data_IF_282462344460
#
_entry.id   IF_282462344460
#
_cell.length_a   1.000
_cell.length_b   1.000
_cell.length_c   1.000
_cell.angle_alpha   90.00
_cell.angle_beta   90.00
_cell.angle_gamma   90.00
#
_symmetry.space_group_name_H-M   'P 1'
#
loop_
_entity.id
_entity.type
_entity.pdbx_description
1 polymer ?
#
# COMPACT_ATOMS: atom_id res chain seq x y z
N UNK A 1 -5.89 15.04 2.52
CA UNK A 1 -6.75 13.85 3.06
C UNK A 1 -5.98 12.63 1.99
N UNK A 2 -5.97 11.63 2.63
CA UNK A 2 -5.63 10.66 1.56
C UNK A 2 -6.71 9.43 1.11
N UNK A 3 -6.17 9.20 0.04
CA UNK A 3 -7.66 8.11 -0.18
C UNK A 3 -6.36 7.20 -1.45
N UNK A 4 -7.33 5.97 -2.07
CA UNK A 4 -6.79 5.57 -3.20
C UNK A 4 -6.82 6.19 -4.20
N UNK A 5 -6.08 5.77 -5.52
CA UNK A 5 -5.59 6.47 -6.56
C UNK A 5 -7.14 5.73 -7.41
N UNK A 6 -7.50 4.58 -7.15
CA UNK A 6 -8.51 4.21 -8.27
C UNK A 6 -9.44 4.56 -7.77
N UNK A 7 -9.75 5.30 -7.03
CA UNK A 7 -10.65 5.96 -6.12
C UNK A 7 -11.34 7.55 -7.07
N UNK A 8 -10.78 8.01 -7.32
CA UNK A 8 -10.36 9.07 -7.70
C UNK A 8 -9.91 9.23 -9.57
N UNK A 9 -9.30 7.91 -10.34
CA UNK A 9 -8.81 7.78 -11.49
C UNK A 9 -10.32 8.52 -12.49
N UNK A 10 -9.41 8.91 -13.21
CA UNK A 10 -10.88 9.61 -14.40
C UNK A 10 -11.36 10.39 -13.66
N UNK A 11 -11.80 11.25 -13.21
CA UNK A 11 -13.00 11.75 -12.14
C UNK A 11 -12.57 13.40 -12.32
N UNK A 12 -13.65 13.81 -13.38
CA UNK A 12 -13.29 15.44 -13.69
C UNK A 12 -13.72 16.22 -12.74
N UNK A 13 -14.19 15.97 -11.60
CA UNK A 13 -14.30 16.69 -10.43
C UNK A 13 -14.68 15.65 -8.75
N UNK A 14 -13.92 16.14 -8.08
CA UNK A 14 -14.04 15.45 -6.60
C UNK A 14 -14.54 16.29 -5.53
N UNK A 15 -15.27 15.96 -4.92
CA UNK A 15 -15.80 16.39 -3.39
C UNK A 15 -15.68 15.64 -2.56
N UNK A 16 -15.60 16.34 -1.36
CA UNK A 16 -15.38 15.67 -0.05
C UNK A 16 -16.30 15.97 0.82
N UNK A 17 -16.91 15.19 1.48
CA UNK A 17 -18.56 15.33 2.30
C UNK A 17 -17.99 15.09 3.54
N UNK A 18 -17.90 15.76 3.96
CA UNK A 18 -17.31 15.82 5.75
C UNK A 18 -18.95 14.88 6.62
N UNK A 19 -18.44 14.04 7.51
CA UNK A 19 -19.36 14.22 8.82
C UNK A 19 -20.24 14.84 9.24
N UNK A 20 -20.49 16.01 9.30
CA UNK A 20 -21.36 17.00 9.18
C UNK A 20 -21.95 17.63 7.95
N UNK A 21 -21.90 16.80 7.04
CA UNK A 21 -22.52 17.03 5.63
C UNK A 21 -22.22 18.24 4.77
N UNK A 22 -20.99 19.30 5.05
CA UNK A 22 -20.21 19.71 4.45
C UNK A 22 -19.55 19.29 3.22
N UNK A 23 -19.90 19.98 2.13
CA UNK A 23 -18.83 19.27 1.06
C UNK A 23 -17.93 20.30 0.79
N UNK A 24 -17.13 20.03 -0.02
CA UNK A 24 -15.65 20.48 -0.16
C UNK A 24 -14.89 20.14 -1.65
N UNK A 25 -14.68 21.18 -2.90
CA UNK A 25 -14.41 20.54 -3.88
C UNK A 25 -12.79 20.01 -3.72
N UNK A 26 -12.47 19.31 -3.72
CA UNK A 26 -10.88 18.81 -3.73
C UNK A 26 -10.13 19.20 -4.97
N UNK A 27 -8.68 18.89 -4.66
CA UNK A 27 -7.94 19.72 -5.53
C UNK A 27 -6.78 18.27 -5.61
N UNK A 28 -6.81 17.45 -7.04
CA UNK A 28 -5.65 16.49 -6.60
C UNK A 28 -4.23 17.13 -6.38
N UNK A 29 -3.24 16.90 -5.43
CA UNK A 29 -2.12 17.56 -5.43
C UNK A 29 -1.04 16.22 -6.25
N UNK A 30 -1.25 15.53 -5.85
CA UNK A 30 -0.48 14.21 -6.56
C UNK A 30 -1.23 12.95 -6.40
N UNK A 31 -0.86 12.05 -7.13
CA UNK A 31 -1.07 10.37 -6.82
C UNK A 31 0.09 9.51 -7.56
N UNK A 32 -0.21 8.76 -6.79
CA UNK A 32 1.14 7.51 -7.07
C UNK A 32 0.02 6.07 -7.12
N UNK A 33 0.04 5.66 -8.39
CA UNK A 33 -0.92 3.90 -9.55
C UNK A 33 0.00 3.13 -8.63
N UNK A 34 1.55 3.59 -8.66
CA UNK A 34 2.15 2.28 -7.71
C UNK A 34 1.97 1.57 -6.29
N UNK A 35 1.55 2.77 -5.89
CA UNK A 35 1.30 2.34 -4.32
C UNK A 35 -0.86 2.43 -4.19
N UNK A 36 -1.08 2.72 -5.39
CA UNK A 36 -2.60 3.33 -5.40
C UNK A 36 -3.21 3.99 -4.35
N UNK A 37 -2.16 5.10 -3.97
CA UNK A 37 -2.03 6.52 -3.20
C UNK A 37 -2.53 7.45 -3.86
N UNK A 38 -3.45 8.68 -3.82
CA UNK A 38 -3.77 9.77 -3.85
C UNK A 38 -3.63 10.91 -3.06
N UNK A 39 -3.58 11.93 -2.67
CA UNK A 39 -3.29 13.42 -1.70
C UNK A 39 -4.34 14.46 -2.38
N UNK A 40 -5.01 14.44 -1.74
CA UNK A 40 -6.12 15.66 -1.78
C UNK A 40 -6.03 16.67 -0.84
N UNK A 41 -6.61 18.00 -1.86
CA UNK A 41 -6.53 19.06 -0.35
C UNK A 41 -7.66 19.40 -0.72
N UNK A 42 -8.71 19.91 0.21
CA UNK A 42 -9.66 20.72 0.51
C UNK A 42 -9.24 22.19 0.79
N UNK A 43 -10.23 23.21 1.37
CA UNK A 43 -9.72 24.69 1.78
C UNK A 43 -11.04 24.59 3.10
N UNK A 44 -10.27 23.62 3.81
CA UNK A 44 -11.02 23.58 5.34
C UNK A 44 -9.33 23.82 6.23
N UNK A 45 -9.45 24.47 7.37
CA UNK A 45 -9.09 24.53 8.65
C UNK A 45 -9.53 23.66 9.82
N UNK A 46 -8.98 23.29 10.60
CA UNK A 46 -8.86 22.04 12.17
C UNK A 46 -10.11 21.22 11.95
N UNK A 47 -9.21 20.67 10.72
CA UNK A 47 -10.01 19.00 10.45
C UNK A 47 -9.24 18.15 11.41
N UNK A 48 -10.25 17.13 12.34
CA UNK A 48 -9.67 16.08 12.87
C UNK A 48 -8.95 15.31 11.94
N UNK A 49 -7.72 14.60 12.44
CA UNK A 49 -6.64 13.80 11.95
C UNK A 49 -6.52 12.89 12.50
N UNK A 50 -5.90 10.91 11.67
CA UNK A 50 -5.20 10.09 12.47
C UNK A 50 -4.21 10.40 12.71
N UNK A 51 -3.49 9.94 13.83
CA UNK A 51 -2.18 9.86 13.89
C UNK A 51 -1.53 8.38 13.20
N UNK A 52 -0.36 8.51 12.62
CA UNK A 52 0.53 7.46 12.03
C UNK A 52 0.98 6.36 13.16
N UNK A 53 0.29 5.16 13.40
CA UNK A 53 1.36 4.21 13.70
C UNK A 53 2.85 3.63 13.08
N UNK A 54 3.34 3.34 13.35
CA UNK A 54 3.80 2.23 12.48
C UNK A 54 4.23 1.54 12.14
N UNK A 55 3.27 0.93 10.38
CA UNK A 55 3.32 -0.43 10.47
C UNK A 55 4.04 -1.52 10.73
N UNK A 56 5.19 -1.07 10.57
CA UNK A 56 6.21 -2.44 10.52
C UNK A 56 6.40 -3.22 11.95
N UNK A 57 5.43 -2.29 12.92
CA UNK A 57 5.43 -2.94 14.32
C UNK A 57 4.24 -3.89 14.79
N UNK A 58 3.35 -3.64 13.78
CA UNK A 58 2.21 -4.28 13.71
C UNK A 58 2.31 -5.98 13.96
N UNK A 59 1.30 -6.34 14.58
CA UNK A 59 1.77 -8.06 14.61
C UNK A 59 0.14 -9.12 14.36
N UNK A 60 0.80 -10.35 13.87
CA UNK A 60 -0.30 -10.99 13.40
C UNK A 60 -1.29 -11.16 14.53
N UNK A 61 -2.44 -11.06 14.39
CA UNK A 61 -3.37 -11.29 15.14
C UNK A 61 -3.91 -10.25 16.11
N UNK A 62 -3.30 -9.04 15.87
CA UNK A 62 -3.72 -7.74 16.21
C UNK A 62 -5.28 -7.20 15.98
N UNK A 63 -5.69 -6.78 16.67
CA UNK A 63 -6.91 -6.48 16.53
C UNK A 63 -6.96 -5.13 15.50
N UNK A 64 -7.72 -4.85 14.31
CA UNK A 64 -7.86 -3.45 13.44
C UNK A 64 -9.23 -3.40 13.42
N UNK A 65 -9.72 -2.00 13.37
CA UNK A 65 -11.08 -1.53 12.47
C UNK A 65 -10.79 -1.23 11.08
N UNK A 66 -11.50 -1.65 10.19
CA UNK A 66 -11.38 -1.16 9.12
C UNK A 66 -12.73 -0.26 8.77
N UNK A 67 -12.52 1.42 8.77
CA UNK A 67 -13.29 2.09 8.28
C UNK A 67 -13.45 2.71 6.90
N UNK A 68 -14.72 3.05 6.78
CA UNK A 68 -15.19 3.65 5.36
C UNK A 68 -16.36 3.79 4.97
N UNK A 69 -16.63 3.98 3.86
CA UNK A 69 -18.30 5.02 3.60
C UNK A 69 -18.75 3.99 2.55
N UNK A 70 -19.08 2.66 2.66
CA UNK A 70 -19.68 1.81 1.58
C UNK A 70 -20.77 2.00 1.49
N UNK A 71 -21.44 1.83 0.10
CA UNK A 71 -23.18 2.19 -0.61
C UNK A 71 -23.17 4.13 0.17
N UNK A 72 -22.55 4.56 0.23
CA UNK A 72 -22.94 5.52 0.47
C UNK A 72 -23.46 6.08 2.19
N UNK A 73 -23.36 4.56 2.82
CA UNK A 73 -24.12 4.82 4.18
C UNK A 73 -22.81 5.54 4.96
N UNK A 74 -23.46 6.28 5.41
CA UNK A 74 -22.75 6.62 6.92
C UNK A 74 -21.46 6.12 7.70
N UNK A 75 -20.33 6.26 7.51
CA UNK A 75 -19.35 6.04 8.51
C UNK A 75 -19.70 4.31 9.26
N UNK A 76 -19.07 3.68 8.22
CA UNK A 76 -19.08 2.07 8.56
C UNK A 76 -17.86 1.37 9.04
N UNK A 77 -17.89 0.65 10.04
CA UNK A 77 -16.74 0.50 10.70
C UNK A 77 -16.85 -1.32 10.78
N UNK A 78 -15.62 -1.98 10.66
CA UNK A 78 -15.80 -3.47 10.38
C UNK A 78 -14.40 -4.07 11.56
N UNK A 79 -14.51 -4.90 12.08
CA UNK A 79 -13.74 -5.10 13.17
C UNK A 79 -13.00 -6.83 12.32
N UNK A 80 -11.71 -6.90 12.76
CA UNK A 80 -10.54 -8.09 12.40
C UNK A 80 -9.35 -7.92 12.56
N UNK A 81 -9.00 -8.81 12.40
CA UNK A 81 -7.12 -9.03 12.87
C UNK A 81 -6.44 -8.41 11.20
N UNK A 82 -4.84 -8.26 12.19
CA UNK A 82 -3.59 -8.52 10.99
C UNK A 82 -3.66 -10.42 10.59
N UNK A 83 -4.03 -10.73 9.53
CA UNK A 83 -3.81 -12.21 8.94
C UNK A 83 -2.91 -12.28 8.65
N UNK A 84 -2.09 -11.34 7.63
CA UNK A 84 -0.74 -11.31 6.90
C UNK A 84 -0.01 -10.54 6.75
N UNK A 85 1.12 -9.90 6.95
CA UNK A 85 2.17 -8.75 6.26
C UNK A 85 2.94 -9.25 4.86
N UNK A 86 3.18 -8.27 4.37
CA UNK A 86 3.99 -8.04 3.41
C UNK A 86 2.96 -8.93 1.81
N UNK A 87 1.89 -8.53 1.48
CA UNK A 87 1.05 -9.66 0.55
C UNK A 87 1.61 -8.99 -0.70
N UNK A 88 2.05 -9.55 -1.64
CA UNK A 88 1.77 -9.29 -3.37
C UNK A 88 0.86 -9.89 -3.93
N UNK A 89 -0.20 -9.27 -4.46
CA UNK A 89 -1.17 -10.12 -5.36
C UNK A 89 -1.17 -9.35 -6.80
N UNK A 90 -0.02 -8.68 -7.20
CA UNK A 90 -0.07 -8.62 -8.90
C UNK A 90 -1.12 -8.26 -9.10
N UNK A 91 -1.93 -7.24 -8.60
CA UNK A 91 -3.06 -6.68 -8.58
C UNK A 91 -2.54 -4.91 -9.66
N UNK A 92 -1.72 -4.59 -9.41
CA UNK A 92 -0.88 -3.24 -9.74
C UNK A 92 0.37 -3.96 -10.61
N UNK A 93 -0.27 -3.75 -11.79
CA UNK A 93 0.21 -3.91 -13.32
C UNK A 93 1.63 -3.39 -13.90
N UNK A 94 1.86 -1.85 -12.98
CA UNK A 94 2.88 -0.83 -12.95
C UNK A 94 3.97 -1.82 -12.96
N UNK A 95 5.08 -1.42 -13.95
CA UNK A 95 6.66 -2.29 -14.37
C UNK A 95 7.15 -1.67 -12.81
N UNK A 96 6.84 -0.98 -11.94
CA UNK A 96 7.37 -0.64 -10.76
C UNK A 96 6.34 -0.48 -9.63
N UNK A 97 5.51 -1.51 -9.48
CA UNK A 97 4.70 -1.98 -8.50
C UNK A 97 5.10 -1.95 -7.11
N UNK A 98 4.65 -1.31 -5.98
CA UNK A 98 5.22 -1.64 -4.80
C UNK A 98 3.94 -2.48 -4.29
N UNK A 99 3.81 -3.80 -4.25
CA UNK A 99 2.77 -4.61 -3.16
C UNK A 99 3.53 -4.52 -1.96
N UNK A 100 3.19 -4.29 -0.92
CA UNK A 100 3.63 -5.11 0.49
C UNK A 100 2.20 -5.05 1.45
N UNK A 101 1.81 -5.58 0.99
CA UNK A 101 0.01 -5.17 1.66
C UNK A 101 -0.35 -6.11 3.29
N UNK A 102 -0.51 -5.21 4.07
CA UNK A 102 -1.36 -5.44 5.76
C UNK A 102 -2.71 -6.43 4.74
N UNK A 103 -2.94 -7.75 5.43
CA UNK A 103 -4.16 -8.60 4.95
C UNK A 103 -4.92 -8.28 6.17
N UNK A 104 -6.31 -8.54 6.48
CA UNK A 104 -6.83 -8.46 7.26
C UNK A 104 -8.55 -9.32 7.22
N UNK A 105 -9.29 -9.66 7.40
CA UNK A 105 -10.41 -10.18 8.07
C UNK A 105 -11.45 -9.22 8.10
N UNK A 106 -10.76 -7.90 8.33
CA UNK A 106 -12.25 -7.44 8.88
C UNK A 106 -12.42 -6.63 7.69
N UNK A 107 -14.22 -6.75 7.44
CA UNK A 107 -14.82 -6.95 6.30
C UNK A 107 -14.64 -5.51 5.68
N UNK A 108 -13.78 -5.73 4.18
CA UNK A 108 -13.60 -4.55 3.13
C UNK A 108 -14.44 -4.93 1.85
N UNK A 109 -15.41 -3.86 1.57
CA UNK A 109 -15.97 -3.75 0.50
C UNK A 109 -16.00 -2.46 -0.47
N UNK A 110 -17.03 -2.27 -1.71
CA UNK A 110 -16.67 -1.41 -2.19
C UNK A 110 -17.01 -0.29 -1.35
N UNK A 111 -16.25 0.78 -1.20
CA UNK A 111 -16.44 2.06 -0.48
C UNK A 111 -15.94 2.21 0.63
N UNK A 112 -15.20 0.96 1.13
CA UNK A 112 -13.86 1.44 2.04
C UNK A 112 -12.93 2.09 1.51
N UNK A 113 -12.32 1.41 0.21
CA UNK A 113 -11.46 2.07 -0.56
C UNK A 113 -10.80 3.32 -0.31
N UNK A 114 -9.36 3.64 -0.14
CA UNK A 114 -9.62 5.19 0.93
C UNK A 114 -9.55 5.53 2.18
N UNK A 115 -10.43 4.16 2.72
CA UNK A 115 -10.78 4.39 4.28
C UNK A 115 -9.41 4.17 5.10
N UNK A 116 -9.77 4.19 6.89
CA UNK A 116 -8.49 3.80 7.37
C UNK A 116 -8.51 2.71 7.61
N UNK A 117 -7.52 1.30 7.84
CA UNK A 117 -7.23 0.83 8.34
C UNK A 117 -6.61 1.21 10.00
N UNK A 118 -7.71 1.05 11.24
CA UNK A 118 -6.46 1.67 12.72
C UNK A 118 -6.38 0.67 13.42
N UNK A 119 -5.23 0.51 14.46
CA UNK A 119 -5.77 -0.08 15.48
C UNK A 119 -6.42 -0.11 16.47
N UNK A 120 -6.31 -0.63 17.92
CA UNK A 120 -7.30 -0.54 19.09
C UNK A 120 -7.16 0.55 19.36
N UNK A 121 -6.31 1.42 19.61
CA UNK A 121 -5.60 2.69 20.13
C UNK A 121 -6.61 4.22 19.03
N UNK A 122 -6.92 3.60 18.05
CA UNK A 122 -7.60 4.85 16.79
C UNK A 122 -6.49 5.29 16.09
N UNK A 123 -5.10 4.68 15.78
CA UNK A 123 -3.77 5.06 15.64
C UNK A 123 -3.98 3.95 13.42
N UNK A 124 -3.37 4.95 13.17
CA UNK A 124 -3.56 4.63 11.15
C UNK A 124 -2.09 3.81 11.10
N UNK A 125 -2.95 2.35 10.76
CA UNK A 125 -1.77 1.72 10.18
C UNK A 125 -2.04 1.12 8.92
N UNK A 126 -2.98 1.34 7.95
CA UNK A 126 -3.28 0.93 6.68
C UNK A 126 -4.20 1.78 5.89
N UNK A 127 -3.94 1.79 4.89
CA UNK A 127 -5.03 2.63 4.31
C UNK A 127 -5.91 1.52 2.98
N UNK A 128 -6.96 1.16 3.00
CA UNK A 128 -7.75 0.20 2.62
C UNK A 128 -8.00 0.10 1.02
N UNK A 129 -7.33 -0.71 0.40
CA UNK A 129 -7.46 -0.61 -1.21
C UNK A 129 -8.01 -1.53 -1.74
N UNK A 130 -7.49 -2.68 -1.85
CA UNK A 130 -8.56 -4.06 -2.55
C UNK A 130 -9.36 -5.57 -1.44
N UNK A 131 -9.89 -5.76 -2.02
CA UNK A 131 -10.07 -7.50 -1.50
C UNK A 131 -9.94 -8.69 -2.55
N UNK A 132 -9.05 -9.89 -2.37
CA UNK A 132 -8.83 -10.84 -3.22
C UNK A 132 -10.67 -11.56 -3.03
N UNK A 133 -10.92 -11.86 -4.06
CA UNK A 133 -12.60 -11.86 -4.47
C UNK A 133 -13.02 -12.62 -6.19
N UNK A 134 -13.21 -14.20 -5.98
CA UNK A 134 -13.99 -13.92 -6.90
C UNK A 134 -14.89 -13.74 -7.52
N UNK A 135 -15.72 -13.04 -6.61
CA UNK A 135 -17.13 -12.31 -6.97
C UNK A 135 -17.26 -10.57 -6.80
N UNK A 136 -16.09 -10.20 -6.56
CA UNK A 136 -16.13 -8.76 -6.20
C UNK A 136 -16.85 -8.05 -4.69
N UNK A 137 -17.03 -9.39 -4.06
CA UNK A 137 -17.44 -8.60 -2.86
C UNK A 137 -16.66 -9.46 -1.50
N UNK A 138 -16.68 -9.10 -0.32
CA UNK A 138 -15.49 -9.55 1.21
C UNK A 138 -15.69 -11.12 0.90
N UNK A 139 -14.88 -11.84 1.10
CA UNK A 139 -14.30 -13.28 1.23
C UNK A 139 -13.28 -13.91 2.35
N UNK A 140 -13.35 -13.09 3.29
CA UNK A 140 -12.42 -13.07 4.53
C UNK A 140 -11.01 -12.48 3.80
N UNK A 141 -10.58 -11.77 2.96
CA UNK A 141 -9.35 -11.20 2.51
C UNK A 141 -9.58 -10.31 2.26
N UNK A 142 -8.99 -9.22 2.95
CA UNK A 142 -9.00 -7.47 2.79
C UNK A 142 -7.66 -7.24 2.81
N UNK A 143 -7.11 -5.84 1.71
CA UNK A 143 -5.79 -5.67 1.88
C UNK A 143 -5.69 -4.29 2.23
N UNK A 144 -4.52 -3.48 2.89
CA UNK A 144 -4.04 -2.10 3.08
C UNK A 144 -2.73 -2.07 2.95
N UNK A 145 -2.55 -0.50 2.01
CA UNK A 145 -1.46 -0.48 1.99
C UNK A 145 -1.00 -0.08 3.55
N UNK A 146 0.12 -0.02 3.94
CA UNK A 146 0.82 0.53 5.20
C UNK A 146 1.14 1.82 5.42
N UNK A 147 0.93 2.09 6.65
CA UNK A 147 1.00 3.36 7.10
C UNK A 147 2.07 3.74 6.93
N UNK A 148 3.64 3.14 6.95
CA UNK A 148 4.62 3.43 6.24
C UNK A 148 5.16 3.87 5.48
N UNK A 149 4.50 3.14 4.15
CA UNK A 149 4.54 3.51 3.04
C UNK A 149 3.48 4.08 2.41
N UNK A 150 1.94 4.75 2.55
CA UNK A 150 1.25 6.10 2.77
C UNK A 150 2.04 7.24 3.19
N UNK A 151 2.86 7.23 4.30
CA UNK A 151 3.61 8.60 4.48
C UNK A 151 4.64 8.93 4.00
N UNK A 152 5.73 7.46 3.59
CA UNK A 152 6.04 7.81 2.21
C UNK A 152 5.92 8.98 1.47
N UNK A 153 4.88 8.29 0.88
CA UNK A 153 4.18 8.53 -0.81
C UNK A 153 3.63 9.88 -0.55
N UNK A 154 2.97 10.18 0.58
CA UNK A 154 1.92 11.67 0.62
C UNK A 154 3.49 12.35 1.18
N UNK A 155 3.93 12.22 1.73
CA UNK A 155 5.37 13.04 2.07
C UNK A 155 5.95 13.52 0.88
N UNK A 156 6.40 13.09 -0.49
CA UNK A 156 6.69 12.85 -1.05
C UNK A 156 5.44 13.90 -2.96
N UNK A 157 4.20 13.28 -2.45
CA UNK A 157 3.56 13.92 -3.27
C UNK A 157 3.49 15.51 -2.88
N UNK A 158 3.51 15.83 -1.33
CA UNK A 158 2.40 17.19 -0.91
C UNK A 158 4.63 18.21 -1.13
N UNK A 159 5.70 17.66 -0.89
CA UNK A 159 7.03 17.77 -1.13
C UNK A 159 7.47 18.15 -3.20
N UNK A 160 7.41 16.94 -3.70
CA UNK A 160 8.01 17.02 -4.74
C UNK A 160 6.59 17.27 -6.36
N UNK A 161 5.68 16.84 -5.82
CA UNK A 161 4.17 16.65 -6.64
C UNK A 161 4.30 15.03 -7.18
N UNK A 162 5.58 14.63 -6.74
CA UNK A 162 5.49 12.87 -7.59
C UNK A 162 6.24 12.01 -6.13
N UNK A 163 6.04 11.03 -6.47
CA UNK A 163 6.98 10.08 -5.61
C UNK A 163 8.68 9.93 -5.89
N UNK A 164 9.15 10.10 -4.93
CA UNK A 164 10.87 9.45 -4.99
C UNK A 164 11.04 8.55 -4.77
N UNK A 165 11.73 7.54 -5.75
CA UNK A 165 12.18 6.42 -5.57
C UNK A 165 13.54 6.11 -6.11
N UNK A 166 14.36 5.66 -5.33
CA UNK A 166 15.14 5.10 -5.41
C UNK A 166 15.63 3.40 -6.51
N UNK A 167 16.14 3.46 -7.61
CA UNK A 167 16.03 2.22 -7.91
C UNK A 167 17.71 1.64 -7.73
N UNK A 168 17.59 0.29 -7.33
CA UNK A 168 18.54 -0.32 -6.85
C UNK A 168 19.63 -0.92 -8.36
N UNK A 169 18.57 -1.30 -8.78
CA UNK A 169 19.18 -1.65 -10.22
C UNK A 169 19.63 -2.90 -10.35
N UNK A 170 18.77 -3.80 -9.91
CA UNK A 170 19.19 -5.54 -10.30
C UNK A 170 17.70 -5.99 -10.64
N UNK A 171 17.99 -7.08 -11.46
CA UNK A 171 16.94 -8.03 -12.09
C UNK A 171 16.80 -9.16 -10.50
N UNK A 172 15.63 -9.81 -10.21
CA UNK A 172 15.61 -10.68 -9.22
C UNK A 172 15.16 -11.93 -9.92
N UNK A 173 15.68 -13.46 -8.90
CA UNK A 173 14.93 -14.16 -9.25
C UNK A 173 13.84 -14.22 -8.51
N UNK A 174 12.64 -14.50 -9.36
CA UNK A 174 11.32 -14.31 -8.75
C UNK A 174 10.89 -15.55 -8.34
N UNK A 175 10.84 -16.75 -8.50
CA UNK A 175 10.66 -18.01 -7.93
C UNK A 175 11.11 -17.93 -6.90
N UNK A 176 10.83 -19.51 -5.81
CA UNK A 176 11.36 -19.74 -4.36
C UNK A 176 12.66 -20.21 -4.88
N UNK A 177 13.28 -19.60 -3.86
CA UNK A 177 15.06 -20.21 -3.97
C UNK A 177 14.65 -21.60 -3.43
N UNK A 178 13.74 -22.45 -4.04
CA UNK A 178 14.35 -24.32 -3.31
C UNK A 178 15.72 -24.77 -3.37
N UNK A 179 16.25 -25.49 -2.33
CA UNK A 179 17.76 -26.22 -2.07
C UNK A 179 18.03 -26.57 -3.69
N UNK A 180 17.33 -27.01 -4.63
CA UNK A 180 17.55 -27.31 -6.07
C UNK A 180 17.24 -26.32 -6.85
N UNK A 181 16.59 -25.27 -6.99
CA UNK A 181 17.15 -24.12 -7.73
C UNK A 181 18.26 -23.02 -7.31
N UNK A 182 18.76 -23.27 -5.98
CA UNK A 182 19.70 -22.79 -5.18
C UNK A 182 20.99 -23.20 -6.06
N UNK A 183 21.36 -24.80 -6.07
CA UNK A 183 21.94 -25.38 -6.47
C UNK A 183 22.39 -24.94 -8.13
N UNK A 184 21.16 -24.93 -8.77
CA UNK A 184 21.34 -24.90 -10.15
C UNK A 184 21.50 -23.52 -10.29
N UNK A 185 21.15 -22.81 -9.96
CA UNK A 185 22.18 -21.03 -9.74
C UNK A 185 23.52 -20.84 -9.09
N UNK A 186 23.88 -22.46 -8.09
CA UNK A 186 25.00 -21.89 -8.08
C UNK A 186 25.78 -21.52 -6.72
N UNK A 187 24.13 -21.14 -6.18
CA UNK A 187 24.35 -21.03 -4.40
C UNK A 187 23.97 -21.78 -3.55
N UNK A 188 24.47 -22.07 -2.44
CA UNK A 188 24.01 -22.63 -0.66
C UNK A 188 22.88 -21.90 -0.40
N UNK A 189 22.88 -21.10 -0.65
CA UNK A 189 21.64 -19.81 0.31
C UNK A 189 20.53 -20.21 -0.81
N UNK A 190 19.40 -20.24 0.12
CA UNK A 190 18.16 -20.40 0.40
C UNK A 190 17.19 -19.44 0.60
N UNK A 191 17.79 -18.47 1.44
CA UNK A 191 17.13 -17.28 1.75
C UNK A 191 17.63 -15.84 1.00
N UNK A 192 16.81 -15.27 1.30
CA UNK A 192 16.94 -13.78 0.65
C UNK A 192 17.08 -13.59 -0.90
N UNK A 193 17.49 -12.23 -1.33
CA UNK A 193 17.35 -11.92 -3.06
C UNK A 193 18.30 -12.79 -3.80
N UNK A 194 18.09 -13.39 -4.63
CA UNK A 194 19.25 -13.97 -5.24
C UNK A 194 19.37 -12.74 -7.09
N UNK A 195 20.40 -12.13 -7.38
CA UNK A 195 20.59 -11.37 -8.12
C UNK A 195 20.76 -12.33 -9.01
N UNK A 196 19.80 -11.70 -10.03
CA UNK A 196 20.12 -12.70 -11.22
C UNK A 196 20.66 -11.95 -12.45
N UNK A 197 20.61 -10.40 -12.20
CA UNK A 197 21.27 -9.54 -13.12
C UNK A 197 21.56 -8.19 -12.77
N UNK A 198 22.64 -7.57 -12.74
CA UNK A 198 22.71 -6.31 -12.69
C UNK A 198 22.52 -4.92 -13.91
N UNK A 199 22.22 -4.09 -13.32
CA UNK A 199 22.05 -3.21 -14.84
C UNK A 199 23.10 -1.86 -14.50
N UNK A 200 23.57 -1.93 -15.92
CA UNK A 200 25.60 -1.22 -15.87
C UNK A 200 25.57 -0.15 -15.65
N UNK A 201 26.27 0.71 -14.56
CA UNK A 201 26.08 1.79 -14.12
C UNK A 201 24.88 1.81 -13.00
N UNK A 202 24.34 1.51 -12.71
CA UNK A 202 23.24 1.23 -11.70
C UNK A 202 24.05 1.18 -10.43
N UNK A 203 22.94 1.73 -9.33
CA UNK A 203 23.34 1.85 -8.27
C UNK A 203 24.06 0.58 -7.59
N UNK A 204 23.66 -0.63 -7.82
CA UNK A 204 24.17 -2.08 -7.44
C UNK A 204 25.34 -2.13 -7.90
N UNK A 205 25.41 -1.86 -9.33
CA UNK A 205 26.56 -1.85 -9.94
C UNK A 205 27.76 -1.25 -9.60
N UNK A 206 27.64 0.24 -8.62
CA UNK A 206 28.70 0.67 -8.39
C UNK A 206 29.02 0.35 -6.88
N UNK A 207 27.40 0.22 -6.21
CA UNK A 207 27.95 -1.00 -4.73
C UNK A 207 28.80 -1.76 -4.52
N UNK A 208 29.46 -2.29 -6.06
CA UNK A 208 29.70 -3.73 -6.40
C UNK A 208 29.49 -5.34 -6.19
N UNK A 209 27.87 -5.35 -6.24
CA UNK A 209 26.49 -6.28 -6.53
C UNK A 209 26.50 -6.74 -7.58
N UNK A 210 27.20 -7.75 -7.78
CA UNK A 210 26.89 -9.18 -8.68
C UNK A 210 25.67 -9.82 -9.25
N UNK A 211 25.90 -10.34 -10.21
CA UNK A 211 25.27 -11.29 -10.94
C UNK A 211 25.55 -12.66 -9.55
N UNK A 212 24.44 -13.24 -9.48
CA UNK A 212 25.25 -14.31 -7.90
C UNK A 212 24.74 -13.95 -6.41
N UNK A 213 24.99 -12.65 -5.90
CA UNK A 213 25.11 -12.80 -5.10
C UNK A 213 23.42 -12.86 -4.30
N UNK A 214 23.45 -13.26 -3.57
CA UNK A 214 22.52 -13.27 -2.34
C UNK A 214 22.30 -11.86 -1.50
N UNK A 215 20.88 -10.77 -1.54
CA UNK A 215 20.99 -9.99 -0.66
C UNK A 215 19.88 -10.11 0.45
#
# INVERSE_FOLDING_TARGET
IITNNHVIDKSDKITVTLDNKTEYEAKVIGTDPSTDIALLKVEANGLPYLEYANSDDVELGEWVLAVGNPYNLTSTVTAGIISAKARELGINRSQMSLESFLQTDAAVNPGNSGGALVNAKGELIGINTAIESPTGSYSGYSFAVPSNIARKVVGDLKEFGTVQRAMMGISMWRDELTPAVAKELGTDEVSGIYVYDVIPNGAAAKAGIKKGDVI
#
